data_IF_605073196857
#
_entry.id   IF_605073196857
#
_cell.length_a   1.000
_cell.length_b   1.000
_cell.length_c   1.000
_cell.angle_alpha   90.00
_cell.angle_beta   90.00
_cell.angle_gamma   90.00
#
_symmetry.space_group_name_H-M   'P 1'
#
loop_
_entity.id
_entity.type
_entity.pdbx_description
1 polymer ?
#
# COMPACT_ATOMS: atom_id res chain seq x y z
N UNK A 1 0.73 1.74 9.59
CA UNK A 1 2.09 2.08 10.03
C UNK A 1 2.93 1.19 11.12
N UNK A 2 2.25 0.41 12.04
CA UNK A 2 3.23 0.41 12.97
C UNK A 2 4.13 -1.39 12.60
N UNK A 3 3.22 -1.88 11.24
CA UNK A 3 3.51 -3.47 10.51
C UNK A 3 5.13 -3.39 10.54
N UNK A 4 5.91 -2.19 10.04
CA UNK A 4 7.38 -2.29 10.22
C UNK A 4 8.16 -2.13 11.08
N UNK A 5 7.44 -2.18 12.09
CA UNK A 5 8.34 -2.09 13.22
C UNK A 5 8.08 -3.37 13.93
N UNK A 6 7.30 -4.61 13.26
CA UNK A 6 7.16 -5.77 13.91
C UNK A 6 7.67 -7.16 12.90
N UNK A 7 8.39 -6.87 11.85
CA UNK A 7 8.47 -7.02 10.47
C UNK A 7 8.89 -8.79 10.42
N UNK A 8 8.67 -9.18 11.56
CA UNK A 8 8.96 -11.10 11.87
C UNK A 8 7.84 -11.75 11.70
N UNK A 9 6.94 -10.60 12.79
CA UNK A 9 5.55 -10.92 13.06
C UNK A 9 4.41 -10.79 12.33
N UNK A 10 4.47 -9.67 11.67
CA UNK A 10 3.25 -8.67 10.44
C UNK A 10 4.51 -8.97 8.88
N UNK A 11 4.74 -10.53 8.58
CA UNK A 11 5.06 -10.23 7.23
C UNK A 11 4.25 -9.71 6.07
N UNK A 12 5.10 -9.46 5.28
CA UNK A 12 3.98 -8.81 3.84
C UNK A 12 2.67 -9.10 3.55
N UNK A 13 2.63 -10.83 3.63
CA UNK A 13 1.45 -11.68 2.86
C UNK A 13 0.15 -11.38 4.64
N UNK A 14 1.27 -11.47 5.54
CA UNK A 14 0.23 -11.70 7.07
C UNK A 14 -0.52 -9.67 6.96
N UNK A 15 0.47 -8.65 6.22
CA UNK A 15 -0.10 -7.16 6.50
C UNK A 15 -1.27 -6.94 5.65
N UNK A 16 -1.06 -7.63 4.31
CA UNK A 16 -1.86 -8.11 3.07
C UNK A 16 -3.25 -8.78 3.88
N UNK A 17 -3.39 -9.65 4.41
CA UNK A 17 -4.40 -10.59 4.74
C UNK A 17 -5.10 -9.73 5.75
N UNK A 18 -5.04 -8.83 6.62
CA UNK A 18 -5.44 -7.97 7.64
C UNK A 18 -6.17 -6.96 7.29
N UNK A 19 -5.53 -6.25 6.02
CA UNK A 19 -6.13 -5.23 5.95
C UNK A 19 -7.35 -6.14 4.40
N UNK A 20 -6.87 -7.09 4.29
CA UNK A 20 -7.84 -7.50 2.70
C UNK A 20 -9.15 -8.64 3.36
N UNK A 21 -9.02 -8.19 4.84
CA UNK A 21 -10.07 -9.21 5.64
C UNK A 21 -11.14 -8.08 5.94
N UNK A 22 -11.50 -6.87 5.82
CA UNK A 22 -12.35 -5.65 6.15
C UNK A 22 -12.90 -5.61 5.09
N UNK A 23 -12.87 -6.46 4.16
CA UNK A 23 -13.64 -6.23 3.10
C UNK A 23 -14.99 -7.95 2.96
N UNK A 24 -14.50 -8.48 3.97
CA UNK A 24 -15.00 -9.93 4.38
C UNK A 24 -16.00 -10.01 5.59
N UNK A 25 -15.63 -9.06 6.32
CA UNK A 25 -16.06 -8.43 7.94
C UNK A 25 -17.17 -7.54 8.66
N UNK A 26 -17.74 -7.70 9.47
CA UNK A 26 -18.63 -6.57 9.77
C UNK A 26 -17.57 -5.36 9.88
N UNK A 27 -17.60 -3.72 10.09
CA UNK A 27 -16.57 -3.30 9.83
C UNK A 27 -16.43 -2.75 11.43
N UNK A 28 -17.55 -2.84 12.22
CA UNK A 28 -17.04 -2.73 13.94
C UNK A 28 -16.38 -4.03 14.45
N UNK A 29 -16.60 -5.24 13.58
CA UNK A 29 -16.13 -6.30 14.09
C UNK A 29 -14.54 -6.46 13.91
N UNK A 30 -14.72 -5.84 12.32
CA UNK A 30 -13.32 -5.79 11.84
C UNK A 30 -12.34 -4.88 12.83
N UNK A 31 -13.04 -3.48 13.30
CA UNK A 31 -12.17 -2.90 14.21
C UNK A 31 -11.72 -3.26 15.65
N UNK A 32 -12.56 -3.64 15.81
CA UNK A 32 -12.12 -4.25 17.15
C UNK A 32 -11.21 -5.57 17.18
N UNK A 33 -11.21 -6.51 15.84
CA UNK A 33 -9.98 -7.22 16.06
C UNK A 33 -8.73 -6.42 15.52
N UNK A 34 -8.74 -5.41 14.59
CA UNK A 34 -7.41 -5.24 14.55
C UNK A 34 -6.86 -3.94 15.59
N UNK A 35 -7.67 -3.26 16.39
CA UNK A 35 -7.32 -2.86 17.69
C UNK A 35 -6.61 -3.58 18.68
N UNK A 36 -6.88 -5.05 18.97
CA UNK A 36 -6.56 -6.11 19.93
C UNK A 36 -5.23 -6.42 19.01
N UNK A 37 -5.44 -6.96 17.95
CA UNK A 37 -3.83 -7.23 17.25
C UNK A 37 -2.98 -5.60 17.38
N UNK A 38 -3.80 -4.83 17.09
CA UNK A 38 -2.39 -3.48 17.79
C UNK A 38 -2.23 -3.32 18.98
N UNK A 39 -3.10 -3.69 20.10
CA UNK A 39 -2.51 -3.72 21.59
C UNK A 39 -1.58 -4.73 21.87
N UNK A 40 -1.59 -6.44 21.08
CA UNK A 40 -0.68 -7.30 21.45
C UNK A 40 0.56 -6.94 20.78
N UNK A 41 0.35 -6.29 20.05
CA UNK A 41 2.02 -5.73 18.65
C UNK A 41 2.46 -4.81 19.47
N UNK A 42 2.24 -3.77 20.49
CA UNK A 42 2.56 -2.58 21.06
C UNK A 42 3.31 -3.39 22.63
N UNK A 43 2.84 -4.50 23.05
CA UNK A 43 2.95 -5.16 23.98
C UNK A 43 4.20 -5.73 24.02
N UNK A 44 4.93 -6.09 22.47
CA UNK A 44 6.15 -7.03 22.25
C UNK A 44 7.27 -5.95 21.76
N UNK A 45 8.33 -6.43 22.37
CA UNK A 45 9.45 -5.22 21.90
C UNK A 45 9.35 -5.36 20.56
N UNK A 46 10.02 -4.47 19.93
CA UNK A 46 10.20 -3.65 18.24
C UNK A 46 10.66 -4.83 17.93
N UNK A 47 10.51 -5.59 16.77
CA UNK A 47 11.52 -5.94 15.88
C UNK A 47 12.22 -5.27 14.43
N UNK A 48 13.47 -4.26 14.39
CA UNK A 48 13.75 -4.38 13.71
C UNK A 48 13.98 -4.91 12.19
N UNK A 49 13.55 -3.79 11.01
CA UNK A 49 13.67 -4.66 9.70
C UNK A 49 14.61 -5.21 9.14
N UNK A 50 14.93 -6.53 8.95
CA UNK A 50 16.10 -6.83 8.80
C UNK A 50 16.03 -6.63 6.72
N UNK A 51 17.23 -6.92 6.42
CA UNK A 51 16.97 -6.37 4.75
C UNK A 51 16.31 -4.89 4.38
N UNK A 52 15.88 -5.07 3.02
CA UNK A 52 15.44 -3.99 2.15
C UNK A 52 14.06 -3.43 2.88
N UNK A 53 13.81 -1.78 3.03
CA UNK A 53 12.63 -1.42 3.26
C UNK A 53 11.90 -1.09 2.16
N UNK A 54 10.39 -1.35 1.76
CA UNK A 54 10.08 -1.34 0.63
C UNK A 54 8.60 -0.61 0.26
N UNK A 55 8.53 0.31 -0.54
CA UNK A 55 6.96 0.98 -0.36
C UNK A 55 5.99 0.12 -1.50
N UNK A 56 4.80 0.10 -1.01
CA UNK A 56 3.85 -1.04 -2.56
C UNK A 56 3.43 0.31 -2.93
N UNK A 57 3.10 0.60 -4.01
CA UNK A 57 2.17 1.07 -4.81
C UNK A 57 1.41 0.60 -5.84
N UNK A 58 0.27 1.00 -6.89
CA UNK A 58 -0.76 0.14 -7.30
C UNK A 58 -2.11 0.05 -7.31
N UNK A 59 -2.38 -0.94 -7.87
CA UNK A 59 -3.75 -1.23 -7.52
C UNK A 59 -4.09 -2.38 -6.63
N UNK A 60 -3.67 -3.57 -6.45
CA UNK A 60 -3.24 -4.72 -5.38
C UNK A 60 -1.74 -5.21 -5.66
N UNK A 61 -1.36 -5.66 -4.68
CA UNK A 61 -0.12 -7.03 -3.68
C UNK A 61 -0.34 -8.35 -4.47
N UNK A 62 -1.45 -8.71 -5.43
CA UNK A 62 -1.96 -9.95 -5.52
C UNK A 62 -1.14 -10.64 -6.57
N UNK A 63 -0.75 -12.20 -6.64
CA UNK A 63 -1.72 -12.73 -6.17
C UNK A 63 -0.35 -12.99 -4.44
N UNK A 64 -0.72 -13.83 -3.36
CA UNK A 64 -0.23 -13.58 -2.06
C UNK A 64 0.88 -14.44 -2.46
N UNK A 65 1.49 -15.19 -2.97
CA UNK A 65 2.71 -15.61 -3.77
C UNK A 65 3.70 -14.92 -3.92
N UNK A 66 3.32 -13.36 -4.30
CA UNK A 66 4.20 -12.61 -4.70
C UNK A 66 4.85 -11.81 -3.06
N UNK A 67 4.02 -11.87 -2.36
CA UNK A 67 4.43 -11.26 -1.30
C UNK A 67 5.18 -12.31 0.00
N UNK A 68 4.92 -13.77 -0.60
CA UNK A 68 5.67 -14.59 -0.18
C UNK A 68 7.38 -14.64 -0.62
N UNK A 69 7.35 -14.55 -1.75
CA UNK A 69 8.83 -13.94 -2.86
C UNK A 69 9.48 -12.39 -1.67
N UNK A 70 8.54 -11.46 -1.65
CA UNK A 70 9.44 -10.37 -0.71
C UNK A 70 9.73 -10.39 0.18
N UNK A 71 8.74 -12.38 1.07
CA UNK A 71 9.68 -12.34 2.25
C UNK A 71 11.04 -13.35 2.10
N UNK A 72 11.13 -13.99 1.01
CA UNK A 72 12.30 -14.86 0.82
C UNK A 72 13.35 -14.33 0.86
N UNK A 73 13.18 -12.54 -0.32
CA UNK A 73 14.05 -11.93 -0.71
C UNK A 73 14.75 -10.35 0.90
N UNK A 74 14.14 -10.83 1.64
CA UNK A 74 13.79 -10.26 2.90
C UNK A 74 13.41 -8.53 3.07
N UNK A 75 12.73 -8.79 2.20
CA UNK A 75 12.14 -7.19 1.88
C UNK A 75 10.96 -6.73 2.88
N UNK A 76 11.11 -6.01 3.86
CA UNK A 76 9.94 -5.61 4.42
C UNK A 76 8.78 -4.48 4.43
N UNK A 77 7.96 -4.66 3.86
CA UNK A 77 6.68 -3.73 3.48
C UNK A 77 6.79 -3.05 4.51
N UNK A 78 6.90 -1.67 5.01
CA UNK A 78 6.55 -0.49 5.56
C UNK A 78 5.67 0.64 5.07
N UNK A 79 5.16 0.64 3.83
CA UNK A 79 4.06 1.63 3.83
C UNK A 79 3.62 0.96 2.73
N UNK A 80 2.10 1.32 1.55
CA UNK A 80 1.74 1.26 0.67
C UNK A 80 0.90 2.47 0.43
N UNK A 81 1.00 2.25 -0.88
CA UNK A 81 -0.68 3.32 -2.07
C UNK A 81 -0.73 2.32 -2.98
N UNK A 82 -1.65 0.89 -2.11
CA UNK A 82 -2.45 0.24 -3.04
C UNK A 82 -4.11 0.39 -2.71
N UNK A 83 -4.53 0.44 -4.34
CA UNK A 83 -6.21 1.06 -3.91
C UNK A 83 -6.93 0.06 -3.45
N UNK A 84 -6.34 -1.41 -3.16
CA UNK A 84 -7.21 -2.24 -2.22
C UNK A 84 -6.91 -2.20 -0.97
N UNK A 85 -5.80 -1.27 -0.63
CA UNK A 85 -5.54 -1.32 0.96
C UNK A 85 -5.40 0.39 1.57
N UNK A 86 -4.29 1.16 1.93
CA UNK A 86 -4.19 2.32 2.36
C UNK A 86 -4.57 3.26 1.83
N UNK A 87 -4.92 3.28 0.15
CA UNK A 87 -5.55 4.54 -0.60
C UNK A 87 -7.10 4.33 -0.05
N UNK A 88 -7.45 3.32 0.63
CA UNK A 88 -9.23 3.60 0.65
C UNK A 88 -9.43 4.18 2.13
N UNK A 89 -8.74 4.20 3.16
CA UNK A 89 -8.37 5.32 4.24
C UNK A 89 -7.38 6.31 4.12
N UNK A 90 -6.87 6.77 3.03
CA UNK A 90 -5.84 7.78 2.91
C UNK A 90 -6.64 9.27 3.32
N UNK A 91 -7.89 9.24 2.95
CA UNK A 91 -9.00 10.38 3.61
C UNK A 91 -10.15 10.15 4.29
N UNK A 92 -9.81 11.07 5.62
CA UNK A 92 -10.91 10.40 6.44
C UNK A 92 -12.69 10.92 6.12
N UNK A 93 -13.29 10.02 6.18
CA UNK A 93 -14.50 10.79 6.40
C UNK A 93 -14.58 11.84 7.15
N UNK A 94 -14.90 12.98 7.10
CA UNK A 94 -15.67 14.08 7.36
C UNK A 94 -16.61 14.30 8.36
N UNK A 95 -16.90 15.00 9.15
CA UNK A 95 -17.79 15.21 10.04
C UNK A 95 -19.26 16.08 9.12
N UNK A 96 -20.03 15.53 9.46
CA UNK A 96 -21.57 16.18 8.85
C UNK A 96 -22.88 15.15 9.09
N UNK A 97 -23.47 16.09 8.81
CA UNK A 97 -25.20 15.45 9.36
C UNK A 97 -25.82 14.63 8.20
N UNK A 98 -25.38 14.52 7.30
CA UNK A 98 -26.12 13.78 5.75
C UNK A 98 -25.07 12.42 5.49
N UNK A 99 -25.07 10.96 5.66
CA UNK A 99 -24.26 10.43 5.66
C UNK A 99 -23.29 10.11 4.15
N UNK A 100 -23.89 10.21 3.10
CA UNK A 100 -23.92 9.91 1.95
C UNK A 100 -23.26 11.44 1.59
N UNK A 101 -23.54 12.89 1.62
CA UNK A 101 -22.55 13.91 1.66
C UNK A 101 -21.28 13.78 1.95
N UNK A 102 -21.51 13.12 3.61
CA UNK A 102 -19.50 13.04 4.45
C UNK A 102 -19.33 11.87 3.24
N UNK A 103 -19.42 10.91 2.90
CA UNK A 103 -19.17 9.87 1.90
C UNK A 103 -18.43 10.61 0.52
N UNK A 104 -19.44 11.37 0.14
CA UNK A 104 -18.98 12.13 -0.76
C UNK A 104 -17.92 12.74 -1.11
N UNK A 105 -17.90 13.81 0.08
CA UNK A 105 -16.79 14.82 0.58
C UNK A 105 -15.42 14.00 0.67
N UNK A 106 -15.87 12.50 0.87
CA UNK A 106 -14.64 11.92 1.37
C UNK A 106 -13.80 11.40 -0.11
N UNK A 107 -14.20 11.12 -0.80
CA UNK A 107 -13.85 10.77 -2.62
C UNK A 107 -13.88 12.63 -3.23
N UNK A 108 -14.22 13.03 -2.91
CA UNK A 108 -14.01 14.65 -3.60
C UNK A 108 -12.41 14.73 -3.58
N UNK A 109 -12.24 14.97 -1.39
CA UNK A 109 -10.91 15.03 -1.23
C UNK A 109 -9.61 14.00 -1.61
N UNK A 110 -10.01 13.05 -2.14
CA UNK A 110 -8.93 11.93 -2.61
C UNK A 110 -8.26 12.28 -3.33
N UNK A 111 -6.82 12.17 -3.04
CA UNK A 111 -5.46 12.92 -3.90
C UNK A 111 -4.48 11.48 -4.12
N UNK A 112 -4.07 11.61 -5.16
CA UNK A 112 -3.14 10.89 -5.55
C UNK A 112 -3.00 9.41 -6.16
N UNK A 113 -4.82 9.51 -6.70
CA UNK A 113 -5.71 8.26 -7.21
C UNK A 113 -5.08 8.46 -8.78
N UNK A 114 -4.64 7.75 -9.62
CA UNK A 114 -4.69 7.20 -10.89
C UNK A 114 -6.24 6.97 -11.51
N UNK A 115 -7.36 6.58 -9.96
CA UNK A 115 -8.31 5.97 -10.41
C UNK A 115 -9.46 7.36 -10.14
N UNK A 116 -9.08 8.04 -9.78
CA UNK A 116 -9.97 9.65 -9.58
C UNK A 116 -9.41 10.69 -10.04
N UNK A 117 -9.99 12.05 -10.27
CA UNK A 117 -9.61 12.76 -11.02
C UNK A 117 -8.37 13.37 -9.83
N UNK A 118 -7.02 13.62 -10.35
CA UNK A 118 -6.38 13.91 -9.91
C UNK A 118 -5.32 15.51 -10.71
N UNK A 119 -5.86 16.43 -10.89
CA UNK A 119 -5.48 17.49 -11.78
C UNK A 119 -3.72 17.05 -11.58
N UNK A 120 -3.42 17.26 -10.24
CA UNK A 120 -2.27 18.22 -10.14
C UNK A 120 -0.73 16.96 -9.90
N UNK A 121 -1.41 15.62 -10.45
CA UNK A 121 -1.17 14.29 -10.44
C UNK A 121 0.00 14.73 -9.03
N UNK A 122 -0.26 14.49 -7.81
CA UNK A 122 0.65 14.57 -6.69
C UNK A 122 1.12 13.46 -6.32
N UNK A 123 0.72 12.61 -7.03
CA UNK A 123 0.66 11.12 -6.16
C UNK A 123 2.39 10.94 -6.35
N UNK A 124 3.43 11.17 -7.86
CA UNK A 124 4.83 11.22 -7.43
C UNK A 124 5.35 11.83 -5.91
N UNK A 125 5.00 13.17 -5.55
CA UNK A 125 5.51 14.01 -4.68
C UNK A 125 5.51 13.36 -3.60
N UNK A 126 3.59 12.87 -2.90
CA UNK A 126 3.33 12.16 -2.42
C UNK A 126 4.39 10.52 -1.72
N UNK A 127 4.81 9.81 -2.62
CA UNK A 127 4.91 8.51 -2.68
C UNK A 127 6.60 9.05 -2.23
N UNK A 128 7.33 10.12 -2.99
CA UNK A 128 8.54 10.76 -2.69
C UNK A 128 9.03 10.98 -0.82
N UNK A 129 7.54 11.71 -0.44
CA UNK A 129 7.28 12.03 1.03
C UNK A 129 7.42 10.80 1.86
N UNK A 130 6.54 9.94 1.23
CA UNK A 130 6.40 8.30 2.37
C UNK A 130 7.88 7.60 2.34
N UNK A 131 8.32 7.92 1.27
CA UNK A 131 9.92 7.02 0.88
C UNK A 131 10.57 7.98 2.04
N UNK A 132 10.69 9.53 1.99
CA UNK A 132 11.20 9.99 3.51
C UNK A 132 10.94 10.17 4.79
N UNK A 133 9.55 9.75 5.03
CA UNK A 133 9.16 9.70 6.24
C UNK A 133 9.65 8.08 7.20
N UNK A 134 9.51 6.78 5.87
CA UNK A 134 9.54 5.88 6.34
C UNK A 134 10.91 4.99 6.83
N UNK A 135 11.71 6.01 5.97
CA UNK A 135 12.93 5.28 5.41
C UNK A 135 13.02 4.42 4.41
N UNK A 136 12.47 4.29 3.48
CA UNK A 136 11.95 3.25 2.75
C UNK A 136 13.68 3.02 1.57
N UNK A 137 13.92 2.25 1.02
CA UNK A 137 15.09 2.14 0.30
C UNK A 137 14.71 2.18 -1.08
N UNK A 138 13.44 1.42 -1.36
CA UNK A 138 12.68 1.53 -2.64
C UNK A 138 11.15 1.72 -2.73
N UNK A 139 10.71 1.97 -3.97
CA UNK A 139 9.17 1.66 -3.94
C UNK A 139 9.32 0.42 -5.30
N UNK A 140 8.34 -0.42 -4.85
CA UNK A 140 8.10 -1.71 -5.76
C UNK A 140 6.53 -1.02 -6.61
N UNK A 141 6.33 -0.88 -7.93
CA UNK A 141 4.82 -0.41 -8.60
C UNK A 141 4.49 -1.80 -8.86
N UNK A 142 3.39 -2.31 -8.39
CA UNK A 142 2.40 -3.47 -8.67
C UNK A 142 1.58 -3.02 -9.87
N UNK A 143 2.32 -2.97 -11.13
CA UNK A 143 1.28 -2.33 -12.44
C UNK A 143 0.33 -3.91 -12.59
N UNK A 144 -1.06 -3.62 -12.23
CA UNK A 144 -1.68 -4.65 -13.02
C UNK A 144 -2.05 -4.63 -14.33
N UNK A 145 -1.79 -5.43 -15.06
CA UNK A 145 -2.02 -5.83 -16.61
C UNK A 145 -3.33 -5.08 -16.67
N UNK A 146 -3.35 -4.00 -18.40
CA UNK A 146 -4.43 -3.66 -18.71
C UNK A 146 -4.96 -2.79 -17.76
N UNK A 147 -4.27 -1.98 -17.08
CA UNK A 147 -4.99 -0.48 -16.12
C UNK A 147 -4.65 0.64 -16.60
N UNK A 148 -5.10 1.14 -17.98
CA UNK A 148 -4.95 2.25 -18.21
C UNK A 148 -4.45 3.32 -17.51
N UNK A 149 -5.33 3.74 -16.59
CA UNK A 149 -5.12 4.74 -15.74
C UNK A 149 -3.54 4.72 -14.97
N UNK A 150 -3.47 3.77 -14.44
CA UNK A 150 -2.09 3.32 -13.57
C UNK A 150 -0.99 3.40 -14.42
N UNK A 151 -0.97 3.04 -15.61
CA UNK A 151 0.11 2.66 -16.91
C UNK A 151 0.05 4.45 -17.63
N UNK A 152 -0.78 5.55 -17.35
CA UNK A 152 -0.60 6.89 -17.65
C UNK A 152 -0.01 7.41 -16.77
N UNK A 153 0.19 7.40 -15.59
CA UNK A 153 0.23 7.87 -14.35
C UNK A 153 1.76 7.52 -14.16
N UNK A 154 2.03 6.57 -14.39
CA UNK A 154 3.95 5.85 -14.00
C UNK A 154 4.41 6.62 -14.63
N UNK A 155 4.73 6.81 -16.01
CA UNK A 155 6.07 7.60 -16.21
C UNK A 155 6.27 9.18 -15.80
N UNK A 156 4.96 9.47 -15.12
CA UNK A 156 5.08 10.81 -14.18
C UNK A 156 5.58 10.53 -13.10
N UNK A 157 5.31 9.57 -11.99
CA UNK A 157 5.88 9.76 -11.29
C UNK A 157 7.36 9.08 -11.10
N UNK A 158 7.66 8.31 -12.10
CA UNK A 158 8.90 7.27 -12.40
C UNK A 158 9.91 8.49 -12.76
N UNK A 159 9.85 9.30 -13.54
CA UNK A 159 10.16 10.61 -13.50
C UNK A 159 11.12 11.23 -12.52
N UNK A 160 10.06 11.55 -11.55
CA UNK A 160 10.04 12.15 -10.12
C UNK A 160 11.01 11.30 -9.02
N UNK A 161 10.96 10.11 -9.32
CA UNK A 161 11.96 9.02 -8.64
C UNK A 161 13.00 9.05 -9.13
N UNK A 162 13.34 8.98 -10.51
CA UNK A 162 14.62 9.12 -10.96
C UNK A 162 14.95 10.73 -10.33
N UNK A 163 14.54 11.82 -10.70
CA UNK A 163 15.22 13.11 -10.12
C UNK A 163 15.60 12.97 -8.79
N UNK A 164 14.95 12.16 -7.46
CA UNK A 164 15.18 12.59 -6.28
C UNK A 164 16.02 11.23 -5.79
N UNK A 165 16.66 10.59 -6.97
CA UNK A 165 17.38 9.38 -6.71
C UNK A 165 17.00 8.22 -6.14
N UNK A 166 15.28 8.52 -5.87
CA UNK A 166 14.91 6.72 -4.87
C UNK A 166 14.46 5.87 -6.49
N UNK A 167 14.99 4.61 -5.86
CA UNK A 167 15.08 3.27 -6.82
C UNK A 167 13.36 3.05 -6.41
N UNK A 168 13.33 2.40 -7.88
CA UNK A 168 12.03 1.51 -8.56
C UNK A 168 11.91 0.61 -8.90
N UNK A 169 10.72 -0.56 -8.84
CA UNK A 169 10.94 -1.79 -9.54
C UNK A 169 9.70 -1.71 -10.41
N UNK A 170 9.22 -1.64 -11.04
CA UNK A 170 7.82 -1.93 -11.36
C UNK A 170 7.43 -3.38 -11.86
N UNK A 171 6.48 -4.10 -11.58
CA UNK A 171 6.32 -5.71 -11.95
C UNK A 171 4.94 -5.54 -12.18
N UNK A 172 4.59 -6.41 -12.89
CA UNK A 172 3.31 -6.91 -13.62
C UNK A 172 2.64 -8.01 -12.93
N UNK A 173 1.43 -7.41 -12.52
CA UNK A 173 0.48 -8.33 -11.48
C UNK A 173 -0.50 -8.56 -12.05
N UNK A 174 -0.99 -9.88 -11.89
CA UNK A 174 -2.01 -10.56 -12.82
C UNK A 174 -3.23 -11.64 -11.80
N UNK A 175 -4.44 -11.12 -11.49
CA UNK A 175 -5.23 -11.68 -10.51
C UNK A 175 -5.42 -13.26 -10.85
N UNK A 176 -4.72 -13.71 -12.10
CA UNK A 176 -5.07 -14.92 -12.63
C UNK A 176 -3.70 -15.15 -12.58
N UNK A 177 -2.46 -14.95 -12.47
CA UNK A 177 -1.32 -15.53 -12.65
C UNK A 177 -0.90 -16.65 -11.77
N UNK A 178 -0.73 -17.76 -12.65
CA UNK A 178 -0.80 -19.30 -11.78
C UNK A 178 1.08 -19.47 -11.63
N UNK A 179 1.91 -18.33 -12.23
CA UNK A 179 3.46 -18.53 -11.83
C UNK A 179 3.90 -16.80 -11.95
N UNK A 180 4.81 -17.02 -10.83
CA UNK A 180 5.63 -15.78 -10.28
C UNK A 180 7.02 -15.96 -10.62
N UNK A 181 7.45 -16.73 -11.21
CA UNK A 181 8.82 -17.45 -11.91
C UNK A 181 9.44 -16.31 -12.03
N UNK A 182 9.08 -15.02 -12.94
CA UNK A 182 9.53 -14.11 -13.56
C UNK A 182 10.28 -13.01 -12.09
N UNK A 183 9.97 -13.19 -11.05
CA UNK A 183 10.01 -12.43 -9.76
C UNK A 183 11.06 -12.66 -9.32
N UNK A 184 11.53 -13.80 -9.42
CA UNK A 184 12.71 -14.91 -8.75
C UNK A 184 14.14 -14.46 -9.25
#
# INVERSE_FOLDING_TARGET
EIAGDYSKTITPAKRHAVIKSRFFMDKAEHTAVVKELIAELKAMPKEPAEGKKVILTGITAEPDSMLDIFEEFGLTVVADDLAQESRQFRVDVPDGEEPLMRLAKQWQNMYGCSLATDRDKVRGPMLIDMVKKTGADAVIVCMMKFCDPEEFDYPIYYQQFNNEGIRSLMIEVDQQAGSMEQLR
#
